data_IF_553818259495
#
_entry.id   IF_553818259495
#
_cell.length_a   1.000
_cell.length_b   1.000
_cell.length_c   1.000
_cell.angle_alpha   90.00
_cell.angle_beta   90.00
_cell.angle_gamma   90.00
#
_symmetry.space_group_name_H-M   'P 1'
#
loop_
_entity.id
_entity.type
_entity.pdbx_description
1 polymer ?
#
# COMPACT_ATOMS: atom_id res chain seq x y z
N UNK A 1 -43.99 -2.49 28.55
CA UNK A 1 -44.25 -4.01 28.00
C UNK A 1 -43.18 -3.71 27.34
N UNK A 2 -42.13 -4.93 26.97
CA UNK A 2 -41.10 -4.62 26.25
C UNK A 2 -41.45 -5.20 24.69
N UNK A 3 -41.58 -4.86 23.74
CA UNK A 3 -42.43 -5.25 22.57
C UNK A 3 -41.52 -6.41 21.90
N UNK A 4 -40.29 -6.35 22.37
CA UNK A 4 -39.70 -7.73 21.78
C UNK A 4 -39.22 -9.28 23.00
N UNK A 5 -40.26 -9.23 23.96
CA UNK A 5 -40.61 -10.04 24.23
C UNK A 5 -40.96 -11.64 23.88
N UNK A 6 -41.76 -11.40 22.79
CA UNK A 6 -42.26 -12.62 21.83
C UNK A 6 -41.36 -13.03 20.53
N UNK A 7 -40.19 -12.77 20.06
CA UNK A 7 -39.63 -13.20 19.03
C UNK A 7 -38.66 -14.45 19.49
N UNK A 8 -39.07 -15.54 20.03
CA UNK A 8 -38.72 -16.85 19.55
C UNK A 8 -38.44 -17.24 18.61
N UNK A 9 -37.21 -16.64 17.99
CA UNK A 9 -36.97 -17.00 16.11
C UNK A 9 -36.18 -17.62 16.03
N UNK A 10 -35.93 -18.32 17.24
CA UNK A 10 -34.72 -19.32 16.75
C UNK A 10 -35.20 -20.96 17.60
N UNK A 11 -35.02 -21.81 16.89
CA UNK A 11 -35.52 -23.08 16.88
C UNK A 11 -33.98 -23.94 17.26
N UNK A 12 -33.76 -24.62 18.35
CA UNK A 12 -32.44 -24.56 18.24
C UNK A 12 -32.55 -26.43 17.99
N UNK A 13 -31.51 -26.90 16.99
CA UNK A 13 -31.70 -28.07 16.51
C UNK A 13 -30.75 -29.57 17.15
N UNK A 14 -30.77 -30.71 17.02
CA UNK A 14 -30.09 -31.25 17.87
C UNK A 14 -28.65 -31.55 16.72
N UNK A 15 -28.67 -31.55 15.96
CA UNK A 15 -27.54 -31.12 14.81
C UNK A 15 -26.72 -29.92 15.49
N UNK A 16 -25.25 -30.86 15.57
CA UNK A 16 -23.96 -29.43 15.79
C UNK A 16 -23.20 -29.20 14.96
N UNK A 17 -22.35 -28.44 15.33
CA UNK A 17 -21.38 -27.57 14.55
C UNK A 17 -19.59 -28.41 14.73
N UNK A 18 -19.83 -28.65 13.40
CA UNK A 18 -18.58 -29.31 12.98
C UNK A 18 -17.52 -28.80 13.51
N UNK A 19 -17.21 -27.16 13.75
CA UNK A 19 -16.08 -26.38 14.31
C UNK A 19 -15.90 -25.93 15.55
N UNK A 20 -16.98 -26.30 16.01
CA UNK A 20 -17.45 -25.64 17.75
C UNK A 20 -18.51 -26.44 18.49
N UNK A 21 -18.68 -27.44 18.04
CA UNK A 21 -19.39 -28.77 18.77
C UNK A 21 -20.92 -28.24 19.51
N UNK A 22 -21.42 -27.13 19.05
CA UNK A 22 -22.19 -26.62 19.26
C UNK A 22 -23.37 -26.76 18.67
N UNK A 23 -24.61 -27.08 19.42
CA UNK A 23 -26.00 -27.32 18.85
C UNK A 23 -26.35 -26.67 18.00
N UNK A 24 -26.84 -26.26 16.34
CA UNK A 24 -27.15 -25.28 15.44
C UNK A 24 -28.63 -24.80 15.61
N UNK A 25 -28.61 -23.89 15.33
CA UNK A 25 -29.93 -22.77 15.40
C UNK A 25 -30.77 -22.73 14.22
N UNK A 26 -32.03 -22.91 13.93
CA UNK A 26 -32.32 -22.62 13.30
C UNK A 26 -33.42 -21.37 12.82
N UNK A 27 -33.05 -20.46 12.19
CA UNK A 27 -33.42 -19.17 12.37
C UNK A 27 -33.89 -18.93 11.24
N UNK A 28 -34.84 -17.92 11.05
CA UNK A 28 -35.74 -16.99 10.30
C UNK A 28 -35.42 -15.72 9.74
N UNK A 29 -35.02 -15.77 8.64
CA UNK A 29 -34.21 -14.48 8.02
C UNK A 29 -34.54 -13.79 6.64
N UNK A 30 -35.11 -12.49 6.56
CA UNK A 30 -36.24 -12.18 5.41
C UNK A 30 -34.99 -11.61 4.58
N UNK A 31 -35.21 -12.64 3.22
CA UNK A 31 -34.36 -12.44 2.33
C UNK A 31 -34.84 -12.39 0.22
N UNK A 32 -35.05 -11.59 0.08
CA UNK A 32 -35.63 -10.75 -1.06
C UNK A 32 -37.17 -10.56 -0.64
N UNK A 33 -37.03 -9.84 0.53
CA UNK A 33 -38.87 -10.02 0.61
C UNK A 33 -39.34 -11.40 1.24
N UNK A 34 -38.54 -12.35 1.33
CA UNK A 34 -39.25 -13.64 1.25
C UNK A 34 -38.63 -13.99 2.68
N UNK A 35 -39.03 -15.01 3.79
CA UNK A 35 -38.74 -15.50 4.88
C UNK A 35 -38.11 -16.96 4.30
N UNK A 36 -36.76 -16.91 4.54
CA UNK A 36 -36.02 -18.41 4.59
C UNK A 36 -35.73 -18.47 5.88
N UNK A 37 -34.87 -19.97 5.77
CA UNK A 37 -34.98 -20.83 7.30
C UNK A 37 -33.68 -20.86 7.12
N UNK A 38 -32.37 -20.51 7.43
CA UNK A 38 -31.20 -20.87 8.03
C UNK A 38 -30.46 -21.71 9.18
N UNK A 39 -29.94 -22.83 9.37
CA UNK A 39 -29.23 -23.21 9.96
C UNK A 39 -27.89 -22.42 10.48
N UNK A 40 -27.56 -21.93 11.63
CA UNK A 40 -26.98 -21.14 11.93
C UNK A 40 -25.84 -21.67 13.33
N UNK A 41 -24.79 -21.96 13.32
CA UNK A 41 -23.93 -21.78 14.51
C UNK A 41 -23.66 -20.61 15.09
N UNK A 42 -24.29 -20.67 16.86
CA UNK A 42 -24.04 -19.01 16.94
C UNK A 42 -22.63 -18.99 17.37
N UNK A 43 -21.55 -19.86 17.71
CA UNK A 43 -20.14 -19.11 17.47
C UNK A 43 -19.72 -18.81 16.65
N UNK A 44 -20.30 -19.44 15.25
CA UNK A 44 -19.35 -19.46 14.15
C UNK A 44 -19.56 -18.01 13.23
N UNK A 45 -21.16 -17.85 13.93
CA UNK A 45 -22.13 -16.04 13.32
C UNK A 45 -21.13 -14.98 14.13
N UNK A 46 -20.96 -15.24 15.57
CA UNK A 46 -20.60 -14.50 16.37
C UNK A 46 -19.13 -14.01 16.40
N UNK A 47 -18.46 -15.07 15.75
CA UNK A 47 -17.24 -14.80 14.87
C UNK A 47 -17.32 -14.39 14.01
N UNK A 48 -18.03 -14.40 12.76
CA UNK A 48 -18.30 -13.88 11.52
C UNK A 48 -18.50 -12.40 11.98
N UNK A 49 -19.44 -11.74 12.74
CA UNK A 49 -19.49 -10.57 13.15
C UNK A 49 -18.78 -9.76 13.24
N UNK A 50 -18.34 -10.11 14.59
CA UNK A 50 -16.73 -9.79 15.52
C UNK A 50 -15.69 -9.19 13.82
N UNK A 51 -15.62 -10.25 12.83
CA UNK A 51 -14.57 -10.37 11.72
C UNK A 51 -15.03 -9.02 11.25
N UNK A 52 -16.55 -8.76 10.68
CA UNK A 52 -17.07 -7.75 9.86
C UNK A 52 -16.99 -6.34 10.42
N UNK A 53 -16.97 -6.54 11.90
CA UNK A 53 -16.90 -5.01 12.57
C UNK A 53 -15.47 -4.90 12.31
N UNK A 54 -14.27 -5.65 12.87
CA UNK A 54 -13.15 -5.19 13.32
C UNK A 54 -13.04 -4.48 11.57
N UNK A 55 -13.10 -5.30 10.48
CA UNK A 55 -13.08 -4.79 9.02
C UNK A 55 -13.45 -3.61 8.95
N UNK A 56 -14.76 -3.55 9.29
CA UNK A 56 -15.34 -2.23 9.49
C UNK A 56 -14.79 -0.73 9.85
N UNK A 57 -14.51 -1.32 10.94
CA UNK A 57 -13.61 -0.21 12.24
C UNK A 57 -12.23 0.35 11.50
N UNK A 58 -11.91 -0.84 10.93
CA UNK A 58 -10.50 -0.48 10.47
C UNK A 58 -10.40 0.04 8.85
N UNK A 59 -11.29 -0.02 8.13
CA UNK A 59 -11.92 1.02 7.01
C UNK A 59 -12.15 2.41 7.76
N UNK A 60 -13.27 2.44 8.34
CA UNK A 60 -13.24 3.84 8.89
C UNK A 60 -12.20 4.50 9.34
N UNK A 61 -11.45 3.99 10.31
CA UNK A 61 -9.82 4.53 10.46
C UNK A 61 -9.24 4.77 9.41
N UNK A 62 -8.85 4.27 8.26
CA UNK A 62 -8.21 4.82 7.29
C UNK A 62 -9.15 6.02 6.27
N UNK A 63 -10.50 5.13 5.69
CA UNK A 63 -10.95 6.53 5.67
C UNK A 63 -10.86 7.91 6.55
N UNK A 64 -11.11 8.07 7.64
CA UNK A 64 -10.87 8.85 8.32
C UNK A 64 -9.67 9.79 8.51
N UNK A 65 -8.34 8.84 8.16
CA UNK A 65 -6.95 9.64 8.11
C UNK A 65 -6.87 10.11 6.58
N UNK A 66 -7.65 9.83 5.64
CA UNK A 66 -7.62 9.95 4.11
C UNK A 66 -8.14 11.06 4.03
N UNK A 67 -9.01 11.42 4.63
CA UNK A 67 -10.11 12.91 4.78
C UNK A 67 -9.08 14.28 5.10
N UNK A 68 -7.88 13.51 5.69
CA UNK A 68 -7.24 15.21 5.73
C UNK A 68 -6.59 14.99 4.94
N UNK A 69 -6.38 14.53 3.52
CA UNK A 69 -5.63 14.53 2.46
C UNK A 69 -3.87 14.78 2.17
N UNK A 70 -4.08 15.96 2.20
CA UNK A 70 -2.46 16.49 2.45
C UNK A 70 -1.70 15.97 3.97
N UNK A 71 -2.47 15.95 4.95
CA UNK A 71 -1.53 15.84 5.80
C UNK A 71 -1.12 14.50 6.15
N UNK A 72 -1.71 13.70 5.27
CA UNK A 72 -1.23 11.98 4.95
C UNK A 72 0.32 12.13 4.90
N UNK A 73 0.74 12.91 4.40
CA UNK A 73 2.30 13.28 3.82
C UNK A 73 2.92 13.28 4.89
N UNK A 74 2.93 14.44 5.77
CA UNK A 74 3.87 14.10 7.05
C UNK A 74 3.18 13.61 8.01
N UNK A 75 2.05 13.08 8.40
CA UNK A 75 1.59 12.36 9.20
C UNK A 75 2.18 10.58 9.20
N UNK A 76 1.99 10.49 7.75
CA UNK A 76 1.81 9.05 7.58
C UNK A 76 2.94 8.17 6.91
N UNK A 77 3.87 9.33 6.36
CA UNK A 77 4.89 8.96 5.52
C UNK A 77 5.83 7.67 6.74
N UNK A 78 6.57 6.71 6.10
CA UNK A 78 8.09 6.19 6.61
C UNK A 78 9.06 6.72 5.65
N UNK A 79 9.43 7.90 6.05
CA UNK A 79 10.43 8.13 5.80
C UNK A 79 12.08 8.21 7.14
N UNK A 80 13.10 7.84 6.33
CA UNK A 80 14.43 8.01 7.24
C UNK A 80 14.47 9.32 7.63
N UNK A 81 15.14 9.62 8.95
CA UNK A 81 15.45 10.80 8.94
C UNK A 81 16.58 11.65 8.58
N UNK A 82 17.47 10.89 7.54
CA UNK A 82 18.26 11.91 6.63
C UNK A 82 17.19 12.23 5.41
N UNK A 83 16.50 12.14 5.10
CA UNK A 83 15.65 11.84 3.90
C UNK A 83 14.68 12.94 4.28
N UNK A 84 14.10 13.58 5.53
CA UNK A 84 13.25 14.20 5.93
C UNK A 84 13.13 16.05 5.49
N UNK A 85 14.44 16.00 5.72
CA UNK A 85 15.46 17.85 5.06
C UNK A 85 15.20 18.03 3.52
N UNK A 86 15.03 16.78 2.81
CA UNK A 86 15.30 17.26 1.54
C UNK A 86 14.35 17.42 0.65
N UNK A 87 14.47 18.36 -0.62
CA UNK A 87 13.57 18.54 -1.47
C UNK A 87 13.79 18.59 -2.82
N UNK A 88 13.04 19.17 -3.53
CA UNK A 88 13.49 19.12 -5.13
C UNK A 88 14.50 20.35 -5.60
N UNK A 89 14.33 21.56 -3.97
CA UNK A 89 15.12 22.58 -4.37
C UNK A 89 16.51 22.66 -3.70
N UNK A 90 16.82 21.90 -3.01
CA UNK A 90 17.60 21.84 -2.14
C UNK A 90 18.65 20.69 -3.05
N UNK A 91 18.20 19.74 -3.96
CA UNK A 91 18.36 19.06 -4.87
C UNK A 91 19.88 19.44 -6.07
N UNK A 92 21.39 19.40 -5.18
CA UNK A 92 22.40 19.67 -5.86
C UNK A 92 22.71 19.06 -7.72
N UNK A 93 22.85 19.97 -8.09
CA UNK A 93 22.94 19.74 -9.62
C UNK A 93 24.54 19.83 -9.80
N UNK A 94 25.29 18.53 -10.12
CA UNK A 94 26.38 18.38 -10.15
C UNK A 94 27.05 17.96 -12.19
N UNK A 95 25.88 17.39 -12.33
CA UNK A 95 26.11 17.42 -13.59
C UNK A 95 24.87 17.04 -14.43
N UNK A 96 24.77 17.39 -15.48
CA UNK A 96 23.30 17.44 -16.69
C UNK A 96 22.47 16.18 -16.59
N UNK A 97 23.03 15.09 -16.09
CA UNK A 97 21.65 14.23 -15.44
C UNK A 97 21.05 14.58 -14.34
N UNK A 98 21.58 15.37 -13.43
CA UNK A 98 20.78 15.85 -12.38
C UNK A 98 19.85 16.98 -12.75
N UNK A 99 20.14 17.78 -13.80
CA UNK A 99 19.14 18.54 -14.35
C UNK A 99 18.05 17.90 -15.25
N UNK A 100 18.51 16.79 -15.66
CA UNK A 100 17.61 15.91 -16.18
C UNK A 100 16.32 15.28 -15.16
N UNK A 101 17.25 14.75 -14.34
CA UNK A 101 16.36 13.96 -13.01
C UNK A 101 15.28 14.91 -12.51
N UNK A 102 15.60 16.49 -12.38
CA UNK A 102 14.93 17.45 -11.47
C UNK A 102 13.71 17.41 -12.60
N UNK A 103 14.11 17.37 -14.22
CA UNK A 103 13.45 18.10 -15.43
C UNK A 103 12.04 17.04 -15.24
N UNK A 104 12.62 15.76 -15.25
CA UNK A 104 11.74 14.63 -14.69
C UNK A 104 10.81 14.77 -14.00
N UNK A 105 11.22 14.75 -12.65
CA UNK A 105 10.34 15.36 -11.37
C UNK A 105 8.75 15.81 -11.81
N UNK A 106 9.42 16.92 -11.94
CA UNK A 106 8.46 18.24 -12.78
C UNK A 106 7.58 17.79 -13.65
N UNK A 107 8.32 17.19 -14.56
CA UNK A 107 7.45 16.51 -15.95
C UNK A 107 6.29 15.45 -15.11
N UNK A 108 6.78 14.33 -14.30
CA UNK A 108 6.04 13.97 -13.60
C UNK A 108 5.01 14.29 -13.17
N UNK A 109 4.89 15.48 -12.26
CA UNK A 109 4.20 16.14 -11.34
C UNK A 109 3.16 16.67 -12.34
N UNK A 110 3.47 17.06 -13.27
CA UNK A 110 2.67 17.43 -14.60
C UNK A 110 1.94 16.42 -15.26
N UNK A 111 2.29 15.29 -15.66
CA UNK A 111 1.50 13.92 -15.98
C UNK A 111 0.39 13.59 -15.25
N UNK A 112 1.28 13.66 -13.66
CA UNK A 112 -0.73 13.34 -12.80
C UNK A 112 -1.24 14.88 -12.70
N UNK A 113 -0.67 15.66 -12.34
CA UNK A 113 -1.63 16.78 -12.32
C UNK A 113 -2.91 16.70 -13.63
N UNK A 114 -2.64 16.34 -14.67
CA UNK A 114 -3.64 16.25 -15.67
C UNK A 114 -4.12 14.50 -15.92
N UNK A 115 -4.58 14.09 -15.16
CA UNK A 115 -4.85 12.79 -14.72
C UNK A 115 -4.28 11.44 -15.81
N UNK A 116 -2.93 11.57 -15.65
CA UNK A 116 -2.01 10.46 -16.32
C UNK A 116 -2.23 9.10 -15.39
N UNK A 117 -2.12 8.57 -15.99
CA UNK A 117 -2.32 6.82 -15.29
C UNK A 117 -1.09 6.02 -15.75
N UNK A 118 -0.23 5.47 -14.85
CA UNK A 118 0.56 4.49 -14.58
C UNK A 118 1.75 4.86 -14.11
N UNK A 119 2.35 4.02 -13.73
CA UNK A 119 3.75 4.13 -12.66
C UNK A 119 4.68 4.73 -13.13
N UNK A 120 5.27 5.56 -12.54
CA UNK A 120 7.06 6.13 -12.50
C UNK A 120 8.09 4.78 -12.16
N UNK A 121 9.12 5.14 -12.98
CA UNK A 121 10.04 4.31 -12.04
C UNK A 121 11.57 5.44 -12.01
N UNK A 122 12.38 5.49 -11.05
CA UNK A 122 13.37 5.79 -10.95
C UNK A 122 14.46 4.95 -11.04
N UNK A 123 15.29 4.64 -11.69
CA UNK A 123 16.74 3.18 -11.96
C UNK A 123 17.73 3.63 -11.77
N UNK A 124 18.48 2.98 -10.80
CA UNK A 124 20.13 3.30 -10.94
C UNK A 124 20.72 2.87 -9.91
N UNK A 125 22.17 2.83 -10.16
CA UNK A 125 23.25 2.60 -8.80
C UNK A 125 22.66 2.97 -7.51
N UNK A 126 23.54 2.73 -6.50
CA UNK A 126 23.48 3.45 -5.04
C UNK A 126 24.09 4.57 -5.05
N UNK A 127 24.00 5.30 -4.16
CA UNK A 127 24.19 6.90 -3.90
C UNK A 127 24.03 8.22 -4.70
N UNK A 128 23.34 7.80 -5.91
CA UNK A 128 22.89 8.76 -7.47
C UNK A 128 22.25 9.63 -7.02
N UNK A 129 21.14 9.91 -5.70
CA UNK A 129 20.53 10.93 -5.67
C UNK A 129 18.89 10.15 -5.60
N UNK A 130 19.07 9.17 -6.06
CA UNK A 130 16.92 8.48 -6.16
C UNK A 130 16.16 8.83 -5.39
N UNK A 131 16.27 8.35 -3.84
CA UNK A 131 15.28 8.59 -2.61
C UNK A 131 15.48 9.74 -2.70
N UNK A 132 16.87 11.09 -2.52
CA UNK A 132 16.43 12.35 -2.55
C UNK A 132 15.45 12.97 -3.25
N UNK A 133 15.36 12.64 -4.86
CA UNK A 133 14.96 13.39 -6.25
C UNK A 133 13.30 12.40 -5.76
N UNK A 134 13.09 11.30 -5.60
CA UNK A 134 12.20 11.09 -4.94
C UNK A 134 10.95 11.30 -3.82
N UNK A 135 11.79 11.73 -3.25
CA UNK A 135 11.17 11.72 -1.58
C UNK A 135 10.68 13.63 -2.09
N UNK A 136 12.09 14.17 -3.14
CA UNK A 136 11.37 15.56 -3.00
C UNK A 136 10.32 15.97 -4.04
N UNK A 137 9.86 14.96 -4.78
CA UNK A 137 9.18 15.06 -5.79
C UNK A 137 7.76 14.49 -5.17
N UNK A 138 7.92 13.78 -4.00
CA UNK A 138 6.54 13.72 -3.10
C UNK A 138 6.22 14.77 -2.44
N UNK A 139 7.18 15.56 -2.09
CA UNK A 139 6.63 16.57 -1.30
C UNK A 139 6.12 17.76 -1.97
N UNK A 140 7.60 17.90 -3.15
CA UNK A 140 6.94 18.59 -4.46
C UNK A 140 5.17 19.02 -4.45
N UNK A 141 4.63 17.46 -4.90
CA UNK A 141 3.63 17.07 -5.51
C UNK A 141 2.24 17.76 -4.06
N UNK A 142 3.06 16.98 -3.48
CA UNK A 142 1.77 17.35 -2.22
C UNK A 142 1.51 18.88 -1.90
N UNK A 143 2.79 19.61 -2.19
CA UNK A 143 2.36 21.66 -1.82
C UNK A 143 1.91 21.70 -3.00
N UNK A 144 1.98 21.09 -4.16
CA UNK A 144 1.53 21.34 -5.48
C UNK A 144 0.30 21.01 -5.70
N UNK A 145 -0.21 20.11 -4.83
CA UNK A 145 -1.57 19.66 -4.74
C UNK A 145 -2.97 20.48 -4.13
N UNK A 146 -2.27 21.22 -2.95
CA UNK A 146 -2.52 21.85 -1.89
C UNK A 146 -3.04 23.88 -2.89
N UNK A 147 -1.86 23.87 -3.80
CA UNK A 147 -1.76 25.32 -3.98
C UNK A 147 -2.77 25.37 -5.33
N UNK A 148 -3.51 24.22 -6.02
CA UNK A 148 -4.22 23.92 -7.12
C UNK A 148 -5.78 23.94 -6.68
N UNK A 149 -5.58 23.63 -5.23
CA UNK A 149 -6.92 22.91 -4.62
C UNK A 149 -7.36 21.93 -5.16
N UNK A 150 -6.62 20.69 -5.51
CA UNK A 150 -7.09 19.78 -5.53
C UNK A 150 -6.99 18.77 -4.38
N UNK A 151 -7.70 18.54 -3.75
CA UNK A 151 -7.44 17.40 -2.41
C UNK A 151 -6.80 15.96 -3.39
N UNK A 152 -5.89 16.17 -3.08
CA UNK A 152 -4.76 14.46 -3.46
C UNK A 152 -3.93 13.67 -1.96
N UNK A 153 -4.13 12.91 -2.11
CA UNK A 153 -3.30 12.56 -0.91
C UNK A 153 -1.80 11.67 -1.18
N UNK A 154 -0.95 12.26 -0.70
CA UNK A 154 0.09 11.98 -1.19
C UNK A 154 0.98 10.95 -0.18
N UNK A 155 1.73 9.47 0.07
CA UNK A 155 2.39 8.90 0.85
C UNK A 155 3.47 8.15 0.33
N UNK A 156 4.41 8.86 1.53
CA UNK A 156 6.11 7.77 0.58
C UNK A 156 6.61 6.82 2.08
N UNK A 157 7.32 6.00 1.31
CA UNK A 157 7.21 4.72 2.04
C UNK A 157 8.86 4.09 1.63
N UNK A 158 9.44 4.27 2.66
CA UNK A 158 11.03 3.21 2.69
C UNK A 158 10.20 1.75 2.91
N UNK A 159 10.76 0.50 1.80
CA UNK A 159 9.98 -0.57 2.14
C UNK A 159 10.08 -1.46 3.21
N UNK A 160 11.84 -1.02 3.13
CA UNK A 160 12.69 -1.55 4.50
C UNK A 160 11.80 -1.21 5.53
N UNK A 161 11.19 0.12 6.07
CA UNK A 161 10.85 0.57 7.28
C UNK A 161 9.56 -0.37 7.17
N UNK A 162 8.66 -0.22 5.74
CA UNK A 162 7.47 -1.08 5.59
C UNK A 162 7.08 -1.99 6.56
N UNK A 163 8.41 -2.73 6.27
CA UNK A 163 8.25 -4.72 6.66
C UNK A 163 8.87 -4.48 7.94
N UNK A 164 9.66 -3.97 8.41
CA UNK A 164 9.98 -3.70 9.70
C UNK A 164 8.74 -3.56 10.48
N UNK A 165 8.08 -2.01 10.56
CA UNK A 165 6.94 -2.16 11.43
C UNK A 165 5.46 -3.12 11.29
N UNK A 166 5.38 -3.64 10.07
CA UNK A 166 4.69 -4.76 9.73
C UNK A 166 5.02 -5.86 10.75
N UNK A 167 6.52 -6.29 10.82
CA UNK A 167 6.57 -7.46 11.60
C UNK A 167 6.70 -7.07 12.86
N UNK A 168 6.63 -5.76 13.54
CA UNK A 168 6.49 -4.92 14.63
C UNK A 168 4.97 -5.39 15.27
N UNK A 169 4.34 -5.11 14.39
CA UNK A 169 3.00 -4.85 14.48
C UNK A 169 2.18 -6.50 15.30
N UNK A 170 2.93 -7.47 14.63
CA UNK A 170 2.80 -8.79 15.25
C UNK A 170 2.76 -9.14 16.94
N UNK A 171 3.48 -8.40 17.51
CA UNK A 171 3.88 -8.52 18.47
C UNK A 171 3.32 -7.25 19.58
N UNK A 172 3.47 -6.45 19.35
CA UNK A 172 2.55 -5.05 19.99
C UNK A 172 2.03 -4.20 19.44
N UNK A 173 0.51 -3.54 19.61
CA UNK A 173 -0.32 -3.08 19.37
C UNK A 173 0.39 -1.15 19.08
N UNK A 174 1.47 -1.11 17.94
CA UNK A 174 2.08 0.36 17.30
C UNK A 174 1.05 1.20 16.77
N UNK A 175 -0.30 1.03 16.89
CA UNK A 175 -1.02 2.15 16.36
C UNK A 175 -1.54 1.41 14.64
N UNK A 176 -0.60 0.55 14.55
CA UNK A 176 -1.15 0.11 12.76
C UNK A 176 -1.58 -1.46 12.49
N UNK A 177 -2.52 -2.05 12.28
CA UNK A 177 -2.66 -3.65 11.98
C UNK A 177 -1.63 -3.41 10.53
N UNK A 178 -1.21 -4.63 10.18
CA UNK A 178 -1.08 -5.12 8.73
C UNK A 178 -2.04 -4.54 7.81
N UNK A 179 -3.49 -5.12 8.20
CA UNK A 179 -4.17 -4.89 6.89
C UNK A 179 -4.56 -3.44 7.26
N UNK A 180 -4.90 -2.63 8.42
CA UNK A 180 -4.92 -1.12 8.12
C UNK A 180 -3.85 -0.66 7.25
N UNK A 181 -3.07 -0.87 7.33
CA UNK A 181 -0.94 -0.22 7.00
C UNK A 181 -1.46 -0.55 4.89
N UNK A 182 -1.81 -1.82 4.72
CA UNK A 182 -2.13 -2.34 3.55
C UNK A 182 -3.08 -1.27 2.75
N UNK A 183 -4.51 -1.50 3.30
CA UNK A 183 -5.59 -0.74 2.93
C UNK A 183 -4.94 0.98 2.76
N UNK A 184 -4.79 1.76 3.75
CA UNK A 184 -4.07 2.56 3.65
C UNK A 184 -3.42 2.82 2.22
N UNK A 185 -2.16 1.95 2.13
CA UNK A 185 -1.13 2.03 1.10
C UNK A 185 -1.82 1.63 -0.19
N UNK A 186 -3.28 1.27 -0.69
CA UNK A 186 -3.96 0.87 -1.45
C UNK A 186 -4.38 1.97 -1.32
N UNK A 187 -5.17 2.72 -1.32
CA UNK A 187 -6.11 3.98 -1.19
C UNK A 187 -5.49 5.52 -1.45
N UNK A 188 -4.29 5.56 -0.93
CA UNK A 188 -3.75 6.97 -1.11
C UNK A 188 -3.89 7.26 -2.77
N UNK A 189 -3.81 8.51 -3.13
CA UNK A 189 -3.92 9.13 -4.84
C UNK A 189 -2.57 8.88 -5.00
N UNK A 190 -1.60 9.13 -4.60
CA UNK A 190 -0.22 8.77 -5.15
C UNK A 190 1.19 8.62 -3.70
N UNK A 191 1.08 6.92 -4.60
CA UNK A 191 2.40 6.12 -3.54
C UNK A 191 3.29 6.09 -4.42
N UNK A 192 4.80 6.59 -3.12
CA UNK A 192 5.99 6.51 -3.40
C UNK A 192 6.44 5.51 -2.43
N UNK A 193 7.04 4.33 -3.47
CA UNK A 193 8.26 3.40 -2.50
C UNK A 193 9.34 3.37 -2.86
N UNK A 194 9.86 3.80 -2.00
CA UNK A 194 11.75 3.68 -2.04
C UNK A 194 11.97 2.33 -1.68
N UNK A 195 13.56 2.46 -2.36
CA UNK A 195 14.58 1.35 -2.46
C UNK A 195 13.74 0.07 -2.57
N UNK A 196 13.03 -0.02 -3.87
CA UNK A 196 12.34 -1.86 -3.88
C UNK A 196 13.54 -2.54 -4.71
N UNK A 197 13.67 -3.72 -4.20
CA UNK A 197 14.31 -4.79 -4.39
C UNK A 197 15.26 -4.97 -3.43
N UNK A 198 15.69 -3.96 -1.96
CA UNK A 198 16.41 -4.29 -1.11
C UNK A 198 15.93 -5.04 -0.35
N UNK A 199 14.76 -5.32 0.07
CA UNK A 199 13.72 -6.04 0.95
C UNK A 199 14.20 -7.42 0.54
N UNK A 200 14.28 -8.22 -0.43
CA UNK A 200 14.34 -9.77 -1.13
C UNK A 200 15.58 -9.90 -1.07
N UNK A 201 16.64 -8.94 -0.84
CA UNK A 201 18.16 -9.72 -0.95
C UNK A 201 18.29 -10.39 0.32
N UNK A 202 17.86 -11.03 1.46
CA UNK A 202 17.87 -11.96 2.47
C UNK A 202 17.99 -12.75 2.03
N UNK A 203 18.35 -14.02 2.82
CA UNK A 203 18.40 -15.49 1.79
C UNK A 203 17.39 -16.16 2.58
N UNK A 204 16.23 -15.79 2.88
CA UNK A 204 15.15 -16.00 3.61
C UNK A 204 14.02 -15.94 2.44
N UNK A 205 14.19 -17.26 1.63
CA UNK A 205 12.46 -17.39 0.92
C UNK A 205 11.62 -17.40 1.40
N UNK A 206 11.05 -17.28 2.76
CA UNK A 206 9.86 -17.59 2.99
C UNK A 206 9.48 -15.93 3.45
N UNK A 207 10.56 -15.51 3.76
CA UNK A 207 10.46 -13.39 4.27
C UNK A 207 10.00 -13.04 2.52
N UNK A 208 10.42 -13.60 1.88
CA UNK A 208 10.58 -12.97 0.51
C UNK A 208 9.07 -13.19 -0.12
N UNK A 209 8.71 -13.95 0.16
CA UNK A 209 7.65 -14.94 -0.38
C UNK A 209 6.31 -13.73 0.39
N UNK A 210 6.30 -13.76 1.55
CA UNK A 210 5.32 -13.01 2.33
C UNK A 210 5.49 -11.05 2.02
N UNK A 211 6.54 -11.34 1.83
CA UNK A 211 6.96 -9.73 1.39
C UNK A 211 6.33 -9.47 -0.01
N UNK A 212 6.42 -10.20 -0.48
CA UNK A 212 5.53 -10.11 -2.54
C UNK A 212 4.56 -10.15 -2.28
N UNK A 213 3.85 -10.98 -1.69
CA UNK A 213 2.43 -10.94 -1.29
C UNK A 213 1.91 -9.38 -1.02
N UNK A 214 1.89 -8.94 0.15
CA UNK A 214 2.04 -8.11 0.73
C UNK A 214 2.20 -6.71 -0.43
N UNK A 215 3.72 -6.82 -1.35
CA UNK A 215 3.68 -5.90 -2.38
C UNK A 215 2.36 -5.68 -3.39
N UNK A 216 2.43 -7.60 -3.85
CA UNK A 216 1.16 -7.86 -4.90
C UNK A 216 -0.46 -7.13 -4.18
N UNK A 217 -0.56 -7.35 -3.28
CA UNK A 217 -2.11 -6.92 -2.71
C UNK A 217 -2.37 -5.41 -3.05
N UNK A 218 -0.92 -4.82 -2.55
CA UNK A 218 -0.86 -3.15 -2.53
C UNK A 218 -1.05 -2.70 -3.87
N UNK A 219 -0.11 -3.14 -5.01
CA UNK A 219 0.15 -2.30 -6.27
C UNK A 219 -1.13 -2.91 -7.05
N UNK A 220 -2.06 -4.50 -6.95
CA UNK A 220 -2.71 -4.71 -7.83
C UNK A 220 -4.17 -3.84 -7.28
N UNK A 221 -4.21 -2.84 -6.92
CA UNK A 221 -5.33 -2.01 -6.35
C UNK A 221 -5.33 -0.48 -6.89
N UNK A 222 -3.90 -0.86 -7.47
CA UNK A 222 -3.25 1.11 -7.51
C UNK A 222 -2.65 1.20 -9.27
N UNK A 223 -2.66 2.05 -9.48
CA UNK A 223 -2.26 2.26 -10.69
C UNK A 223 -1.17 3.61 -10.72
N UNK A 224 -0.91 4.48 -9.77
CA UNK A 224 -0.75 5.53 -9.85
C UNK A 224 0.71 5.83 -8.41
N UNK A 225 1.80 4.90 -8.56
CA UNK A 225 2.92 4.15 -7.58
C UNK A 225 4.29 4.51 -8.46
N UNK A 226 5.11 5.88 -7.77
CA UNK A 226 6.06 5.85 -7.86
C UNK A 226 7.35 5.48 -7.47
N UNK A 227 8.15 4.45 -8.34
CA UNK A 227 9.14 3.24 -7.37
C UNK A 227 10.25 3.87 -7.59
N UNK A 228 11.26 3.98 -6.71
CA UNK A 228 12.77 4.20 -7.18
C UNK A 228 13.54 2.58 -7.12
N UNK A 229 14.98 2.56 -7.47
CA UNK A 229 15.22 0.98 -7.50
C UNK A 229 16.44 1.22 -7.84
N UNK A 230 17.36 0.40 -7.44
CA UNK A 230 18.63 -0.08 -7.82
C UNK A 230 18.55 -1.45 -9.25
N UNK A 231 17.29 -1.87 -9.33
CA UNK A 231 17.31 -2.89 -10.17
C UNK A 231 16.61 -2.68 -11.54
N UNK A 232 17.29 -2.94 -12.96
CA UNK A 232 16.65 -2.98 -14.32
C UNK A 232 15.60 -3.31 -14.19
N UNK A 233 14.64 -2.84 -14.97
CA UNK A 233 12.99 -4.19 -15.54
C UNK A 233 13.61 -5.50 -15.71
N UNK A 234 14.76 -5.66 -16.33
CA UNK A 234 15.04 -7.33 -16.42
C UNK A 234 15.08 -8.17 -15.08
N UNK A 235 16.10 -7.38 -14.36
CA UNK A 235 16.11 -7.85 -13.04
C UNK A 235 14.61 -7.81 -11.84
N UNK A 236 13.91 -6.71 -12.10
CA UNK A 236 12.83 -6.61 -11.12
C UNK A 236 11.83 -7.99 -11.80
N UNK A 237 11.98 -8.10 -13.25
CA UNK A 237 10.97 -9.70 -13.69
C UNK A 237 11.57 -10.86 -13.36
N UNK A 238 13.06 -10.93 -13.23
CA UNK A 238 13.51 -12.40 -12.38
C UNK A 238 13.21 -12.07 -11.50
N UNK A 239 13.66 -10.78 -9.98
CA UNK A 239 13.33 -11.04 -8.67
C UNK A 239 11.66 -11.51 -8.22
N UNK A 240 10.88 -10.77 -8.81
CA UNK A 240 9.26 -10.96 -8.82
C UNK A 240 8.97 -11.85 -9.84
N UNK A 241 9.34 -12.78 -10.52
CA UNK A 241 8.67 -14.09 -10.95
C UNK A 241 8.04 -14.56 -10.11
N UNK A 242 6.59 -14.76 -9.94
CA UNK A 242 6.11 -16.29 -9.20
C UNK A 242 6.25 -17.36 -9.75
N UNK A 243 6.48 -18.85 -8.83
CA UNK A 243 6.37 -19.64 -9.17
C UNK A 243 5.90 -20.40 -10.11
N UNK A 244 4.86 -19.85 -10.77
CA UNK A 244 4.59 -20.36 -11.83
C UNK A 244 5.20 -19.51 -13.40
N UNK A 245 6.05 -18.78 -13.39
CA UNK A 245 6.64 -18.10 -14.29
C UNK A 245 5.60 -16.39 -15.15
N UNK A 246 4.59 -16.30 -14.01
CA UNK A 246 3.76 -15.14 -14.88
C UNK A 246 4.01 -14.04 -14.46
N UNK A 247 5.11 -13.20 -13.07
CA UNK A 247 5.19 -12.34 -13.06
C UNK A 247 4.65 -11.45 -12.98
N UNK A 248 3.28 -11.89 -11.70
CA UNK A 248 2.44 -10.89 -12.02
C UNK A 248 2.46 -9.20 -10.94
N UNK A 249 3.27 -9.42 -10.24
CA UNK A 249 3.72 -8.64 -9.43
C UNK A 249 5.10 -7.71 -10.29
N UNK A 250 6.05 -8.35 -10.99
CA UNK A 250 6.57 -7.55 -11.93
C UNK A 250 5.64 -6.63 -12.81
N UNK A 251 4.08 -7.01 -13.20
CA UNK A 251 3.62 -6.83 -14.42
C UNK A 251 3.17 -5.26 -13.58
N UNK A 252 2.61 -5.10 -12.81
CA UNK A 252 1.90 -4.43 -11.65
C UNK A 252 2.87 -3.63 -11.17
N UNK A 253 4.31 -3.69 -10.92
CA UNK A 253 5.20 -2.75 -10.75
C UNK A 253 5.38 -1.52 -12.42
N UNK A 254 5.49 -2.71 -13.61
CA UNK A 254 5.68 -1.70 -14.60
C UNK A 254 4.50 -1.66 -15.24
N UNK A 255 3.44 -1.12 -14.52
CA UNK A 255 2.31 -1.04 -15.68
C UNK A 255 2.38 0.59 -15.76
N UNK A 256 2.20 0.86 -17.15
CA UNK A 256 1.89 2.34 -17.46
C UNK A 256 3.47 3.35 -17.17
N UNK A 257 4.79 2.00 -17.40
CA UNK A 257 5.94 2.57 -16.76
C UNK A 257 6.10 3.40 -18.34
N UNK A 258 6.19 3.08 -19.47
CA UNK A 258 6.53 3.64 -21.35
C UNK A 258 6.47 4.95 -20.69
N UNK A 259 7.47 5.62 -20.89
CA UNK A 259 7.92 6.96 -21.44
C UNK A 259 7.93 8.03 -19.66
N UNK A 260 7.16 6.83 -18.76
CA UNK A 260 7.38 7.65 -17.21
C UNK A 260 8.73 6.74 -16.28
N UNK A 261 9.78 6.74 -16.84
CA UNK A 261 11.18 6.37 -16.53
C UNK A 261 12.14 7.14 -16.72
N UNK A 262 12.96 6.90 -15.56
CA UNK A 262 14.35 7.80 -15.40
C UNK A 262 15.03 6.57 -14.88
N UNK A 263 16.50 6.97 -15.46
CA UNK A 263 17.25 5.65 -15.31
C UNK A 263 18.98 6.64 -15.11
N UNK A 264 19.23 6.49 -14.03
CA UNK A 264 20.80 7.28 -13.58
C UNK A 264 21.88 6.21 -14.64
N UNK A 265 22.61 6.50 -15.39
CA UNK A 265 23.58 5.77 -15.86
C UNK A 265 24.67 5.43 -14.79
N UNK A 266 24.76 4.08 -15.07
CA UNK A 266 25.99 3.11 -14.03
C UNK A 266 27.20 3.78 -13.70
N UNK A 267 27.56 4.71 -14.52
CA UNK A 267 28.70 5.58 -13.75
C UNK A 267 29.00 6.66 -13.54
N UNK A 268 27.61 7.05 -12.88
CA UNK A 268 27.53 8.35 -11.98
C UNK A 268 27.81 7.99 -10.98
N UNK A 269 28.46 9.05 -10.47
CA UNK A 269 29.35 9.17 -9.17
C UNK A 269 28.45 8.77 -7.83
N UNK A 270 28.64 8.68 -7.29
CA UNK A 270 28.32 8.22 -5.66
C UNK A 270 28.30 9.40 -4.67
N UNK A 271 27.49 10.21 -4.58
CA UNK A 271 27.38 11.59 -3.67
C UNK A 271 27.18 11.37 -2.49
N UNK A 272 27.10 10.09 -1.16
CA UNK A 272 27.47 10.11 -0.36
C UNK A 272 28.99 10.32 0.36
N UNK A 273 29.88 10.26 -1.07
CA UNK A 273 31.27 10.12 -0.18
C UNK A 273 31.77 11.46 -0.78
#
# INVERSE_FOLDING_TARGET
MNPFKNFQTRQVLDETCEVHGCQLWLTKVPIKGQLEKLKQCPECTKAAIQTFENKLNSQSKVNNKLADTYAVFERDSLVSDKLKSKSLENYEIKADIDQKAINFAKRIEQFYRHEGFGNAIVTGPSGVGKSHLTYGLAKYMNEQFKAYGHPRSVLFVSLVTLFTKIKESFHTDNGYSQAEMIELLSKVDFLFLDDLGKESRKADTRNNEWTHQILYEILDKRSNTIINTNLTSKEIKTLYADDYGNGALSSRILEGVVGNSFVYPKETEDRRY
#
